data_IF_389045651729
#
_entry.id   IF_389045651729
#
_cell.length_a   1.000
_cell.length_b   1.000
_cell.length_c   1.000
_cell.angle_alpha   90.00
_cell.angle_beta   90.00
_cell.angle_gamma   90.00
#
_symmetry.space_group_name_H-M   'P 1'
#
loop_
_entity.id
_entity.type
_entity.pdbx_description
1 polymer ?
#
# COMPACT_ATOMS: atom_id res chain seq x y z
N UNK A 1 7.53 13.63 -20.39
CA UNK A 1 8.87 13.22 -19.66
C UNK A 1 8.99 11.65 -18.99
N UNK A 2 9.62 10.63 -18.96
CA UNK A 2 9.08 8.96 -18.40
C UNK A 2 9.20 8.98 -16.64
N UNK A 3 8.34 8.23 -16.45
CA UNK A 3 8.38 8.32 -14.95
C UNK A 3 9.98 8.17 -14.34
N UNK A 4 10.90 7.40 -14.94
CA UNK A 4 12.21 7.12 -14.66
C UNK A 4 12.73 8.38 -14.56
N UNK A 5 12.65 9.32 -15.55
CA UNK A 5 12.86 10.66 -15.42
C UNK A 5 12.58 11.81 -14.23
N UNK A 6 11.30 11.54 -14.19
CA UNK A 6 10.77 12.08 -12.92
C UNK A 6 11.25 11.90 -11.86
N UNK A 7 11.70 10.32 -11.64
CA UNK A 7 12.15 9.91 -10.08
C UNK A 7 13.59 10.29 -9.70
N UNK A 8 14.46 10.56 -10.83
CA UNK A 8 16.13 11.44 -10.88
C UNK A 8 15.71 12.71 -10.58
N UNK A 9 14.46 13.52 -9.65
CA UNK A 9 14.68 14.66 -9.56
C UNK A 9 14.13 14.84 -7.62
N UNK A 10 13.39 13.68 -7.36
CA UNK A 10 12.99 13.28 -5.89
C UNK A 10 14.19 13.65 -4.80
N UNK A 11 14.28 14.14 -4.08
CA UNK A 11 14.83 14.24 -2.97
C UNK A 11 14.78 13.13 -2.28
N UNK A 12 15.21 12.07 -2.66
CA UNK A 12 14.99 10.42 -1.83
C UNK A 12 15.58 10.64 -0.51
N UNK A 13 16.94 11.14 -0.38
CA UNK A 13 17.73 11.16 0.60
C UNK A 13 16.92 12.07 1.50
N UNK A 14 16.05 12.55 1.40
CA UNK A 14 15.03 13.20 3.08
C UNK A 14 14.53 12.43 3.44
N UNK A 15 14.00 11.10 2.73
CA UNK A 15 13.19 10.21 3.27
C UNK A 15 13.87 10.03 4.83
N UNK A 16 15.24 10.02 4.25
CA UNK A 16 15.91 8.99 5.70
C UNK A 16 15.97 9.97 7.02
N UNK A 17 15.60 11.08 7.17
CA UNK A 17 16.09 12.43 7.84
C UNK A 17 14.14 12.65 7.69
N UNK A 18 14.02 11.81 9.56
CA UNK A 18 12.54 12.22 10.10
C UNK A 18 12.56 13.94 9.84
N UNK A 19 12.91 14.96 10.49
CA UNK A 19 13.28 16.53 10.43
C UNK A 19 12.31 16.98 9.30
N UNK A 20 12.68 16.12 8.02
CA UNK A 20 12.53 16.50 7.02
C UNK A 20 11.59 15.96 5.68
N UNK A 21 11.03 15.10 6.94
CA UNK A 21 9.39 14.28 6.36
C UNK A 21 8.61 15.46 5.58
N UNK A 22 7.79 16.87 6.36
CA UNK A 22 7.41 17.65 5.91
C UNK A 22 7.75 18.24 4.86
N UNK A 23 9.30 18.40 4.34
CA UNK A 23 9.31 19.03 3.19
C UNK A 23 9.49 18.09 1.78
N UNK A 24 9.50 17.07 2.47
CA UNK A 24 9.82 16.15 1.46
C UNK A 24 7.83 15.92 0.65
N UNK A 25 6.94 15.91 1.46
CA UNK A 25 5.65 15.65 1.33
C UNK A 25 4.93 16.61 1.04
N UNK A 26 5.55 17.66 1.02
CA UNK A 26 4.55 18.64 0.94
C UNK A 26 5.69 19.28 -0.66
N UNK A 27 6.13 18.74 -0.76
CA UNK A 27 7.56 19.32 -2.05
C UNK A 27 6.63 19.38 -3.24
N UNK A 28 6.88 20.11 -4.23
CA UNK A 28 6.65 20.74 -5.42
C UNK A 28 6.97 19.82 -6.48
N UNK A 29 8.43 19.19 -6.26
CA UNK A 29 9.23 17.94 -6.89
C UNK A 29 7.91 16.69 -6.72
N UNK A 30 7.33 16.23 -5.85
CA UNK A 30 6.71 15.35 -5.11
C UNK A 30 5.35 15.26 -6.07
N UNK A 31 4.58 16.46 -5.94
CA UNK A 31 3.46 16.39 -6.33
C UNK A 31 3.41 16.60 -7.74
N UNK A 32 4.35 17.11 -8.47
CA UNK A 32 4.81 16.73 -10.15
C UNK A 32 5.16 15.40 -10.57
N UNK A 33 5.55 14.84 -9.53
CA UNK A 33 5.95 13.28 -9.74
C UNK A 33 4.77 12.18 -9.65
N UNK A 34 3.69 12.71 -8.48
CA UNK A 34 2.07 12.43 -8.65
C UNK A 34 1.58 12.58 -9.65
N UNK A 35 1.82 13.71 -9.79
CA UNK A 35 0.76 14.22 -11.60
C UNK A 35 1.02 13.22 -12.77
N UNK A 36 2.11 13.20 -13.00
CA UNK A 36 2.86 12.13 -14.16
C UNK A 36 2.65 10.73 -13.72
N UNK A 37 2.52 10.39 -12.05
CA UNK A 37 2.35 8.74 -12.35
C UNK A 37 0.79 8.53 -12.47
N UNK A 38 -0.01 9.28 -11.96
CA UNK A 38 -1.49 9.78 -12.46
C UNK A 38 -1.66 9.80 -14.04
N UNK A 39 -0.79 10.19 -14.55
CA UNK A 39 -1.21 10.38 -16.04
C UNK A 39 -0.78 8.89 -16.42
N UNK A 40 0.66 8.29 -15.81
CA UNK A 40 0.97 6.84 -16.61
C UNK A 40 -0.18 5.94 -16.63
N UNK A 41 -0.39 6.10 -15.24
CA UNK A 41 -1.66 5.35 -14.62
C UNK A 41 -2.98 5.20 -15.35
N UNK A 42 -3.58 6.07 -16.15
CA UNK A 42 -4.65 6.35 -17.07
C UNK A 42 -4.61 5.04 -18.18
N UNK A 43 -3.23 5.17 -18.64
CA UNK A 43 -2.68 4.39 -19.58
C UNK A 43 -2.91 2.85 -19.48
N UNK A 44 -3.01 2.26 -17.57
CA UNK A 44 -2.68 0.85 -17.64
C UNK A 44 -3.88 0.41 -17.78
N UNK A 45 -3.30 -0.95 -18.71
CA UNK A 45 -4.13 -2.43 -18.77
C UNK A 45 -4.97 -3.21 -17.81
N UNK A 46 -4.58 -2.72 -16.54
CA UNK A 46 -4.78 -3.01 -15.34
C UNK A 46 -4.65 -2.24 -14.02
N UNK A 47 -5.65 -2.33 -12.89
CA UNK A 47 -5.55 -2.02 -11.67
C UNK A 47 -4.13 -2.36 -10.85
N UNK A 48 -3.63 -3.55 -11.66
CA UNK A 48 -3.19 -4.08 -10.92
C UNK A 48 -1.62 -3.77 -10.97
N UNK A 49 -1.80 -3.04 -12.10
CA UNK A 49 -0.42 -2.73 -13.17
C UNK A 49 0.02 -1.20 -12.36
N UNK A 50 -0.76 -0.37 -12.05
CA UNK A 50 -0.91 0.58 -11.60
C UNK A 50 0.30 1.31 -10.69
N UNK A 51 1.09 2.18 -10.91
CA UNK A 51 1.94 2.56 -9.71
C UNK A 51 1.14 3.05 -8.33
N UNK A 52 1.67 3.09 -7.42
CA UNK A 52 1.33 3.80 -6.13
C UNK A 52 2.36 4.30 -5.66
N UNK A 53 1.98 5.36 -4.56
CA UNK A 53 3.03 6.38 -4.15
C UNK A 53 3.92 5.32 -3.33
N UNK A 54 2.96 4.60 -2.05
CA UNK A 54 3.57 3.54 -1.36
C UNK A 54 4.49 2.73 -2.50
N UNK A 55 4.02 2.13 -3.22
CA UNK A 55 4.43 1.06 -4.21
C UNK A 55 6.61 1.36 -4.86
N UNK A 56 6.18 2.47 -4.87
CA UNK A 56 6.96 3.43 -5.46
C UNK A 56 8.65 3.47 -4.69
N UNK A 57 7.73 4.27 -3.04
CA UNK A 57 8.81 4.34 -2.14
C UNK A 57 9.46 3.59 -1.61
N UNK A 58 8.91 2.16 -1.48
CA UNK A 58 9.18 0.97 -1.09
C UNK A 58 10.33 0.02 -2.04
N UNK A 59 9.99 0.54 -3.43
CA UNK A 59 10.87 -0.05 -4.46
C UNK A 59 12.36 0.26 -5.01
N UNK A 60 12.06 1.95 -3.99
CA UNK A 60 13.05 2.65 -4.07
C UNK A 60 14.09 2.49 -2.90
N UNK A 61 13.07 2.41 -1.73
CA UNK A 61 13.93 2.49 -0.36
C UNK A 61 13.74 1.35 0.56
N UNK A 62 13.10 0.40 0.17
CA UNK A 62 12.76 -0.58 1.17
C UNK A 62 11.42 -0.62 2.33
N UNK A 63 11.00 -1.53 2.45
CA UNK A 63 9.84 -1.58 3.83
C UNK A 63 10.13 -0.68 4.60
N UNK A 64 11.85 -1.14 5.24
CA UNK A 64 11.80 -0.48 6.30
C UNK A 64 12.30 1.28 6.40
N UNK A 65 12.92 1.38 5.22
CA UNK A 65 13.05 2.90 5.35
C UNK A 65 11.71 3.94 5.25
N UNK A 66 10.39 3.23 4.04
CA UNK A 66 9.17 3.50 4.07
C UNK A 66 7.96 4.11 5.08
N UNK A 67 8.35 2.06 6.35
CA UNK A 67 7.88 2.70 7.49
C UNK A 67 8.20 3.85 8.24
N UNK A 68 9.55 3.94 9.00
CA UNK A 68 10.09 5.18 9.25
C UNK A 68 9.55 6.50 8.73
N UNK A 69 9.16 6.76 7.16
CA UNK A 69 8.64 7.80 6.44
C UNK A 69 7.66 7.75 7.04
N UNK A 70 6.73 6.76 7.16
CA UNK A 70 5.24 6.84 7.08
C UNK A 70 5.19 7.17 8.45
N UNK A 71 5.87 6.42 9.45
CA UNK A 71 5.60 6.81 11.39
C UNK A 71 5.73 8.21 11.42
N UNK A 72 6.84 9.20 10.85
CA UNK A 72 6.86 10.23 11.28
C UNK A 72 6.42 11.39 10.22
N UNK A 73 5.77 11.32 9.64
CA UNK A 73 4.73 11.66 8.63
C UNK A 73 3.24 11.73 9.36
N UNK A 74 3.20 10.89 9.88
CA UNK A 74 1.47 10.20 10.78
C UNK A 74 1.94 11.25 12.39
N UNK A 75 3.27 11.72 12.57
CA UNK A 75 3.82 12.26 13.80
C UNK A 75 4.06 13.64 13.30
N UNK A 76 3.52 14.25 12.24
CA UNK A 76 3.80 15.79 11.86
C UNK A 76 2.77 16.15 12.27
N UNK A 77 3.34 17.45 12.81
CA UNK A 77 2.00 18.34 12.99
C UNK A 77 0.94 19.38 12.21
N UNK A 78 1.78 19.14 10.69
CA UNK A 78 0.81 19.55 9.98
C UNK A 78 -0.05 18.41 9.03
N UNK A 79 -1.48 18.66 9.48
CA UNK A 79 -2.57 17.82 9.44
C UNK A 79 -2.78 17.70 8.06
N UNK A 80 -2.17 18.41 7.21
CA UNK A 80 -2.39 17.04 5.86
C UNK A 80 -1.09 16.13 5.30
N UNK A 81 0.33 16.59 6.06
CA UNK A 81 1.09 15.25 5.95
C UNK A 81 0.37 14.89 6.98
N UNK A 82 0.04 14.65 8.42
CA UNK A 82 -0.30 13.49 9.09
C UNK A 82 -1.51 12.48 8.24
N UNK A 83 -2.24 13.14 7.46
CA UNK A 83 -3.48 12.72 6.56
C UNK A 83 -3.06 11.63 5.94
N UNK A 84 -1.81 11.99 5.19
CA UNK A 84 -1.18 11.20 4.26
C UNK A 84 -0.56 10.37 4.73
N UNK A 85 0.21 10.62 5.66
CA UNK A 85 0.69 9.32 6.06
C UNK A 85 0.03 8.22 6.56
N UNK A 86 -1.31 8.35 7.47
CA UNK A 86 -2.14 7.22 7.66
C UNK A 86 -2.23 6.85 6.38
N UNK A 87 -2.85 7.12 5.37
CA UNK A 87 -3.09 6.41 3.75
C UNK A 87 -2.16 5.54 3.55
N UNK A 88 -1.06 6.45 3.47
CA UNK A 88 0.10 5.76 2.43
C UNK A 88 0.74 4.02 3.50
N UNK A 89 0.26 4.68 5.05
CA UNK A 89 0.68 3.37 6.06
C UNK A 89 -0.48 2.54 5.42
N UNK A 90 -1.25 2.89 5.43
CA UNK A 90 -2.60 1.92 5.44
C UNK A 90 -2.21 1.11 3.77
N UNK A 91 -2.12 1.67 2.79
CA UNK A 91 -1.95 1.02 1.37
C UNK A 91 -0.25 0.59 1.56
N UNK A 92 0.65 0.58 2.55
CA UNK A 92 1.95 -0.38 2.57
C UNK A 92 1.08 -1.27 2.88
N UNK A 93 0.28 -1.57 4.23
CA UNK A 93 -0.57 -2.85 4.61
C UNK A 93 -1.05 -3.72 3.27
N UNK A 94 -1.98 -3.25 2.35
CA UNK A 94 -2.65 -3.64 1.71
C UNK A 94 -1.48 -4.69 0.70
N UNK A 95 -0.58 -3.84 0.53
CA UNK A 95 1.12 -3.98 -0.44
C UNK A 95 1.29 -5.84 -0.11
N UNK A 96 2.04 -5.37 1.56
CA UNK A 96 2.13 -6.78 2.35
C UNK A 96 1.09 -7.83 2.11
N UNK A 97 -0.51 -7.86 2.44
CA UNK A 97 -1.21 -8.58 2.74
C UNK A 97 -1.72 -9.48 0.48
N UNK A 98 -1.55 -8.12 -0.01
CA UNK A 98 -1.63 -8.62 -1.23
C UNK A 98 -0.51 -9.23 -1.54
N UNK A 99 0.69 -9.44 -1.11
CA UNK A 99 1.94 -10.07 -1.17
C UNK A 99 2.05 -11.22 -0.70
N UNK A 100 1.07 -11.48 0.45
CA UNK A 100 0.99 -13.20 1.81
C UNK A 100 2.13 -12.66 2.45
N UNK A 101 2.54 -11.55 2.92
CA UNK A 101 3.08 -11.31 3.85
C UNK A 101 2.65 -11.89 5.31
N UNK A 102 2.84 -13.07 5.88
CA UNK A 102 2.31 -13.22 7.16
C UNK A 102 2.98 -12.40 8.14
N UNK A 103 1.82 -11.94 9.36
CA UNK A 103 2.30 -11.14 10.42
C UNK A 103 3.87 -11.19 11.12
N UNK A 104 4.14 -12.72 11.18
CA UNK A 104 4.98 -13.03 11.70
C UNK A 104 6.66 -12.87 11.17
N UNK A 105 6.64 -13.47 9.93
CA UNK A 105 7.69 -12.91 8.58
C UNK A 105 7.84 -11.29 8.90
N UNK A 106 6.97 -10.50 8.56
CA UNK A 106 6.71 -9.50 8.59
C UNK A 106 7.39 -8.72 9.49
N UNK A 107 6.80 -9.20 10.86
CA UNK A 107 7.92 -8.82 11.74
C UNK A 107 9.75 -9.04 12.06
N UNK A 108 10.19 -10.17 11.34
CA UNK A 108 11.26 -10.36 11.06
C UNK A 108 11.79 -9.53 9.75
N UNK A 109 11.12 -9.42 8.77
CA UNK A 109 12.03 -8.29 7.57
C UNK A 109 11.78 -6.95 7.85
N UNK A 110 10.78 -6.51 8.59
CA UNK A 110 10.40 -4.31 8.93
C UNK A 110 11.03 -4.41 10.19
N UNK A 111 11.59 -4.56 10.93
CA UNK A 111 12.37 -4.03 12.04
C UNK A 111 11.91 -3.16 12.35
N UNK A 112 11.73 -2.07 11.92
CA UNK A 112 11.29 -0.62 12.14
C UNK A 112 9.16 -0.57 11.95
N UNK A 113 9.17 -1.47 12.12
CA UNK A 113 7.11 -1.94 12.29
C UNK A 113 7.32 -1.72 14.20
N UNK A 114 6.56 -0.61 14.82
CA UNK A 114 6.22 -0.49 16.15
C UNK A 114 5.37 -1.52 16.43
N UNK A 115 5.32 -1.74 17.69
CA UNK A 115 4.05 -2.80 18.28
C UNK A 115 2.52 -2.58 17.81
N UNK A 116 2.35 -1.32 17.97
CA UNK A 116 1.15 -0.69 17.45
C UNK A 116 1.07 -1.07 15.91
N UNK A 117 1.97 -0.37 15.32
CA UNK A 117 1.62 -0.86 14.02
C UNK A 117 1.44 -2.32 13.43
N UNK A 118 2.47 -3.80 14.21
CA UNK A 118 2.28 -4.87 14.15
C UNK A 118 1.14 -5.78 14.29
N UNK A 119 0.69 -4.93 15.26
CA UNK A 119 -1.06 -4.98 15.71
C UNK A 119 -1.84 -4.49 14.94
N UNK A 120 -2.00 -3.49 14.64
CA UNK A 120 -2.78 -3.05 12.98
C UNK A 120 -2.48 -3.90 12.11
N UNK A 121 -1.33 -4.30 11.60
CA UNK A 121 -1.21 -4.98 10.25
C UNK A 121 -1.95 -6.18 10.80
N UNK A 122 -1.63 -6.98 12.08
CA UNK A 122 -2.30 -8.38 12.13
C UNK A 122 -3.96 -8.22 12.09
N UNK A 123 -4.51 -7.18 12.50
CA UNK A 123 -5.88 -7.20 12.34
C UNK A 123 -6.54 -6.93 10.41
N UNK A 124 -5.43 -5.91 10.09
CA UNK A 124 -6.35 -5.77 8.37
C UNK A 124 -5.40 -7.04 7.69
N UNK A 125 -4.80 -7.81 7.84
CA UNK A 125 -4.53 -9.09 7.61
C UNK A 125 -5.51 -10.47 7.98
N UNK A 126 -5.62 -10.39 8.90
CA UNK A 126 -7.06 -11.22 9.49
C UNK A 126 -8.16 -10.81 9.15
N UNK A 127 -8.51 -9.49 9.01
CA UNK A 127 -9.92 -9.27 8.18
C UNK A 127 -9.92 -9.70 6.47
N UNK A 128 -8.24 -9.71 6.06
CA UNK A 128 -8.71 -9.85 5.05
C UNK A 128 -8.53 -11.73 4.46
N UNK A 129 -8.12 -11.91 5.20
CA UNK A 129 -8.63 -13.33 5.24
C UNK A 129 -10.06 -13.81 5.75
N UNK A 130 -9.88 -13.74 6.19
CA UNK A 130 -11.52 -13.72 6.51
C UNK A 130 -12.53 -13.08 5.29
N UNK A 131 -12.60 -11.88 5.00
CA UNK A 131 -13.33 -11.51 3.65
C UNK A 131 -13.19 -12.55 2.26
N UNK A 132 -11.45 -12.68 2.34
CA UNK A 132 -11.45 -14.03 1.01
C UNK A 132 -12.10 -15.16 1.42
N UNK A 133 -12.70 -15.49 2.69
CA UNK A 133 -12.85 -17.08 2.50
C UNK A 133 -14.49 -16.68 2.30
N UNK A 134 -15.59 -15.95 3.27
CA UNK A 134 -16.65 -15.64 2.77
C UNK A 134 -16.92 -15.42 1.49
N UNK A 135 -16.11 -14.62 0.46
CA UNK A 135 -15.93 -14.49 -0.91
C UNK A 135 -15.93 -15.87 -1.52
N UNK A 136 -15.12 -16.91 -0.90
CA UNK A 136 -14.67 -17.96 -1.55
C UNK A 136 -15.88 -19.25 -1.33
N UNK A 137 -16.60 -18.70 -0.34
CA UNK A 137 -18.33 -19.55 0.22
C UNK A 137 -19.33 -19.39 -0.31
N UNK A 138 -19.14 -18.07 -1.22
CA UNK A 138 -20.48 -17.53 -1.89
C UNK A 138 -20.27 -17.95 -3.58
N UNK A 139 -18.72 -17.72 -3.79
CA UNK A 139 -18.54 -18.46 -4.67
C UNK A 139 -19.42 -20.08 -5.18
N UNK A 140 -18.59 -20.56 -3.85
CA UNK A 140 -19.36 -22.13 -4.16
C UNK A 140 -20.75 -22.45 -3.51
N UNK A 141 -21.86 -21.45 -3.23
CA UNK A 141 -22.96 -21.85 -2.81
C UNK A 141 -23.25 -21.35 -4.19
N UNK A 142 -22.40 -20.30 -5.00
CA UNK A 142 -23.33 -19.84 -6.65
C UNK A 142 -23.47 -21.38 -7.58
N UNK A 143 -22.05 -21.40 -7.45
CA UNK A 143 -21.62 -22.74 -8.28
C UNK A 143 -22.64 -24.09 -7.61
N UNK A 144 -23.10 -24.30 -6.56
CA UNK A 144 -24.04 -25.56 -6.02
C UNK A 144 -25.50 -25.04 -6.95
N UNK A 145 -26.35 -23.58 -6.25
CA UNK A 145 -27.68 -23.65 -7.00
C UNK A 145 -27.49 -23.65 -8.44
N UNK A 146 -26.14 -23.33 -9.15
CA UNK A 146 -26.57 -23.38 -10.34
C UNK A 146 -26.32 -25.28 -11.06
N UNK A 147 -25.83 -25.91 -10.54
CA UNK A 147 -25.88 -27.21 -10.66
C UNK A 147 -26.92 -27.93 -10.43
N UNK A 148 -27.44 -27.75 -9.07
CA UNK A 148 -29.01 -27.68 -9.14
C UNK A 148 -30.33 -27.12 -10.20
N UNK A 149 -29.92 -26.38 -10.27
CA UNK A 149 -30.93 -25.79 -11.83
C UNK A 149 -30.61 -26.65 -12.94
N UNK A 150 -29.57 -27.51 -13.82
CA UNK A 150 -29.15 -28.34 -14.52
C UNK A 150 -29.64 -29.25 -14.25
N UNK A 151 -30.00 -29.98 -12.90
CA UNK A 151 -30.25 -31.25 -12.72
C UNK A 151 -31.66 -31.65 -12.58
N UNK A 152 -32.71 -30.44 -11.98
CA UNK A 152 -34.01 -30.66 -12.47
C UNK A 152 -34.72 -30.14 -14.10
N UNK A 153 -34.33 -31.28 -14.68
CA UNK A 153 -35.53 -31.10 -15.49
C UNK A 153 -35.60 -32.60 -16.32
N UNK A 154 -36.43 -32.94 -16.05
CA UNK A 154 -37.05 -34.06 -16.82
C UNK A 154 -37.51 -34.16 -18.37
#
# INVERSE_FOLDING_TARGET
>A
MSLEKALTHLDLDKIAKVDKVDDFVTSPKLNQWIGHMADTNRHASSKKDAMTITKFLVSQRGDDEVVKLLSAARASDNKAVRKLGYKLQFDQFKLWIKAGKEPSQLRKEVPALSKRMRTAYRQEYENALAKAAAAAEKANEKVRASADIIFVKP
#
